data_IF_619238192797
#
_entry.id   IF_619238192797
#
_cell.length_a   1.000
_cell.length_b   1.000
_cell.length_c   1.000
_cell.angle_alpha   90.00
_cell.angle_beta   90.00
_cell.angle_gamma   90.00
#
_symmetry.space_group_name_H-M   'P 1'
#
loop_
_entity.id
_entity.type
_entity.pdbx_description
1 polymer ?
#
# COMPACT_ATOMS: atom_id res chain seq x y z
N UNK A 1 -35.11 21.78 7.36
CA UNK A 1 -34.04 20.97 8.10
C UNK A 1 -34.65 19.96 7.81
N UNK A 2 -33.81 19.28 6.76
CA UNK A 2 -33.64 17.39 6.23
C UNK A 2 -32.50 16.60 7.02
N UNK A 3 -32.46 16.83 8.19
CA UNK A 3 -31.86 15.75 9.11
C UNK A 3 -31.61 14.41 8.39
N UNK A 4 -30.87 14.26 6.93
CA UNK A 4 -30.95 12.68 6.22
C UNK A 4 -30.06 11.92 7.19
N UNK A 5 -30.34 10.91 8.28
CA UNK A 5 -29.47 10.01 8.92
C UNK A 5 -29.79 9.09 7.65
N UNK A 6 -28.69 8.93 6.56
CA UNK A 6 -28.65 8.02 6.02
C UNK A 6 -27.15 8.30 5.60
N UNK A 7 -26.48 7.55 6.25
CA UNK A 7 -24.84 7.43 5.16
C UNK A 7 -24.88 6.38 3.92
N UNK A 8 -25.87 6.37 3.58
CA UNK A 8 -26.19 5.70 1.73
C UNK A 8 -24.55 6.11 1.33
N UNK A 9 -23.61 5.45 0.84
CA UNK A 9 -22.82 5.72 -0.23
C UNK A 9 -24.38 6.16 -1.33
N UNK A 10 -23.21 6.78 -2.46
CA UNK A 10 -23.76 7.20 -3.59
C UNK A 10 -24.15 5.86 -4.39
N UNK A 11 -24.99 5.97 -4.81
CA UNK A 11 -24.96 4.79 -5.99
C UNK A 11 -24.44 4.99 -7.10
N UNK A 12 -23.86 4.08 -7.57
CA UNK A 12 -22.68 4.33 -9.15
C UNK A 12 -23.27 4.82 -10.04
N UNK A 13 -24.98 4.78 -10.32
CA UNK A 13 -25.48 5.67 -11.54
C UNK A 13 -25.63 7.31 -10.60
N UNK A 14 -25.63 7.57 -9.26
CA UNK A 14 -25.90 8.51 -8.51
C UNK A 14 -24.50 9.42 -8.76
N UNK A 15 -23.46 8.72 -8.64
CA UNK A 15 -21.44 9.79 -8.84
C UNK A 15 -21.68 9.87 -10.34
N UNK A 16 -22.14 8.70 -11.33
CA UNK A 16 -21.48 8.73 -12.43
C UNK A 16 -22.28 10.47 -13.11
N UNK A 17 -24.16 10.67 -12.47
CA UNK A 17 -24.24 11.86 -12.63
C UNK A 17 -24.17 12.94 -12.13
N UNK A 18 -23.01 12.98 -11.05
CA UNK A 18 -22.63 14.35 -10.47
C UNK A 18 -21.58 14.25 -11.66
N UNK A 19 -20.64 13.91 -11.75
CA UNK A 19 -19.16 14.02 -12.82
C UNK A 19 -19.86 13.96 -14.19
N UNK A 20 -20.82 13.74 -14.54
CA UNK A 20 -21.40 14.15 -15.82
C UNK A 20 -21.90 15.38 -16.18
N UNK A 21 -22.63 15.92 -15.08
CA UNK A 21 -23.08 17.32 -14.88
C UNK A 21 -22.05 18.06 -14.88
N UNK A 22 -21.01 17.79 -14.34
CA UNK A 22 -19.77 18.53 -14.00
C UNK A 22 -18.98 19.61 -15.32
N UNK A 23 -19.15 17.63 -16.19
CA UNK A 23 -18.54 17.97 -17.79
C UNK A 23 -19.50 18.70 -18.53
N UNK A 24 -20.52 18.64 -18.53
CA UNK A 24 -21.92 19.11 -19.39
C UNK A 24 -21.89 20.70 -18.96
N UNK A 25 -22.20 21.33 -18.33
CA UNK A 25 -21.38 22.69 -17.16
C UNK A 25 -20.38 23.70 -17.76
N UNK A 26 -18.85 22.37 -18.06
CA UNK A 26 -18.15 23.13 -18.37
C UNK A 26 -18.04 23.40 -19.84
N UNK A 27 -17.26 24.79 -20.38
CA UNK A 27 -17.09 25.71 -21.34
C UNK A 27 -15.31 25.28 -21.51
N UNK A 28 -14.76 24.82 -21.10
CA UNK A 28 -13.32 24.79 -21.17
C UNK A 28 -13.03 23.58 -22.62
N UNK A 29 -12.06 23.75 -23.29
CA UNK A 29 -11.18 22.85 -24.51
C UNK A 29 -11.41 21.62 -23.90
N UNK A 30 -11.25 21.35 -22.82
CA UNK A 30 -11.08 19.82 -22.00
C UNK A 30 -11.44 19.75 -20.70
N UNK A 31 -12.15 19.07 -20.10
CA UNK A 31 -12.26 18.74 -18.99
C UNK A 31 -12.22 17.35 -18.23
N UNK A 32 -11.64 17.14 -17.13
CA UNK A 32 -12.10 15.93 -16.65
C UNK A 32 -12.70 16.23 -15.00
N UNK A 33 -13.17 15.36 -14.57
CA UNK A 33 -13.96 15.69 -13.23
C UNK A 33 -13.89 13.99 -12.35
N UNK A 34 -13.50 14.37 -11.50
CA UNK A 34 -13.16 13.20 -10.59
C UNK A 34 -14.14 13.64 -9.14
N UNK A 35 -14.79 12.28 -8.71
CA UNK A 35 -15.51 12.33 -7.29
C UNK A 35 -15.10 10.98 -6.74
N UNK A 36 -14.52 11.85 -5.55
CA UNK A 36 -14.00 10.41 -4.39
C UNK A 36 -15.24 10.85 -3.45
N UNK A 37 -15.81 10.07 -2.84
CA UNK A 37 -17.24 9.89 -1.63
C UNK A 37 -17.20 8.71 -0.77
N UNK A 38 -17.45 8.15 0.43
CA UNK A 38 -17.19 7.15 1.50
C UNK A 38 -17.10 7.60 2.57
N UNK A 39 -17.65 6.54 3.95
CA UNK A 39 -17.65 6.45 4.98
C UNK A 39 -16.33 6.01 5.83
N UNK A 40 -15.32 6.65 6.38
CA UNK A 40 -14.62 5.92 7.11
C UNK A 40 -14.79 5.84 8.41
N UNK A 41 -14.68 4.83 9.19
CA UNK A 41 -14.96 4.72 10.42
C UNK A 41 -13.73 3.92 11.43
N UNK A 42 -12.91 4.58 12.81
CA UNK A 42 -12.22 4.23 13.72
C UNK A 42 -12.47 3.74 14.50
N UNK A 43 -12.19 3.08 15.33
CA UNK A 43 -12.22 2.50 16.89
C UNK A 43 -10.99 2.73 16.87
N UNK A 44 -9.76 3.17 18.17
CA UNK A 44 -8.81 3.40 18.81
C UNK A 44 -8.99 2.59 19.92
N UNK A 45 -8.40 1.71 20.09
CA UNK A 45 -8.18 1.25 21.93
C UNK A 45 -6.67 1.54 22.45
N UNK A 46 -6.57 1.21 24.08
CA UNK A 46 -5.12 1.57 24.75
C UNK A 46 -5.41 1.27 25.75
N UNK A 47 -4.11 0.55 26.67
CA UNK A 47 -4.39 -0.59 28.27
C UNK A 47 -5.75 -1.32 28.15
N UNK A 48 -6.03 -1.90 26.90
CA UNK A 48 -7.31 -2.28 26.79
C UNK A 48 -8.09 -2.08 26.66
N UNK A 49 -8.26 -0.35 26.74
CA UNK A 49 -9.74 -0.09 26.61
C UNK A 49 -10.09 0.79 25.32
N UNK A 50 -10.91 0.87 24.80
CA UNK A 50 -11.70 2.02 23.79
C UNK A 50 -11.54 3.46 24.24
N UNK A 51 -10.49 3.58 23.38
CA UNK A 51 -10.18 5.39 23.53
C UNK A 51 -10.66 6.01 22.81
N UNK A 52 -11.23 6.26 21.68
CA UNK A 52 -11.54 6.72 20.73
C UNK A 52 -12.37 6.11 19.64
N UNK A 53 -13.79 6.53 19.37
CA UNK A 53 -14.50 6.12 18.32
C UNK A 53 -15.00 6.92 17.65
N UNK A 54 -14.35 7.56 15.74
CA UNK A 54 -14.96 8.20 15.09
C UNK A 54 -15.42 7.57 13.82
N UNK A 55 -16.44 8.41 13.53
CA UNK A 55 -17.06 7.93 12.03
C UNK A 55 -16.66 9.29 11.39
N UNK A 56 -16.68 9.31 10.25
CA UNK A 56 -16.60 10.55 8.91
C UNK A 56 -17.39 9.95 7.57
N UNK A 57 -17.66 11.18 7.00
CA UNK A 57 -18.15 11.16 5.61
C UNK A 57 -17.41 12.06 4.79
N UNK A 58 -16.57 11.37 4.14
CA UNK A 58 -16.17 12.36 2.44
C UNK A 58 -16.92 12.46 1.57
N UNK A 59 -16.68 13.74 1.43
CA UNK A 59 -17.24 13.94 -0.70
C UNK A 59 -16.11 14.74 -1.11
N UNK A 60 -15.52 14.54 -2.36
CA UNK A 60 -14.59 15.39 -3.00
C UNK A 60 -15.00 15.61 -3.82
N UNK A 61 -15.29 16.14 -5.10
CA UNK A 61 -15.84 16.55 -6.33
C UNK A 61 -14.73 17.60 -6.71
N UNK A 62 -13.61 16.93 -7.93
CA UNK A 62 -13.07 18.21 -7.95
C UNK A 62 -13.07 17.83 -9.99
N UNK A 63 -12.72 18.93 -10.12
CA UNK A 63 -12.91 19.44 -11.69
C UNK A 63 -11.63 20.14 -12.05
N UNK A 64 -11.39 19.63 -12.97
CA UNK A 64 -9.80 19.99 -13.58
C UNK A 64 -10.15 20.63 -15.51
N UNK A 65 -10.17 21.69 -15.48
CA UNK A 65 -10.16 22.38 -17.13
C UNK A 65 -9.01 22.64 -17.51
N UNK A 66 -9.03 22.62 -18.76
CA UNK A 66 -7.61 22.65 -19.40
C UNK A 66 -8.20 23.69 -20.89
N UNK A 67 -7.19 24.59 -20.91
CA UNK A 67 -7.20 25.68 -22.49
C UNK A 67 -6.21 25.18 -23.10
N UNK A 68 -6.01 24.38 -23.96
CA UNK A 68 -4.44 24.10 -24.73
C UNK A 68 -3.68 23.01 -23.68
N UNK A 69 -2.80 23.60 -23.13
CA UNK A 69 -1.50 23.14 -22.01
C UNK A 69 -1.83 23.70 -20.96
N UNK A 70 -2.98 24.50 -21.10
CA UNK A 70 -2.88 25.18 -19.19
C UNK A 70 -3.98 24.25 -18.99
N UNK A 71 -3.62 24.27 -17.74
CA UNK A 71 -5.20 23.46 -16.48
C UNK A 71 -4.83 24.13 -15.32
N UNK A 72 -6.43 24.16 -14.49
CA UNK A 72 -6.44 24.56 -12.89
C UNK A 72 -7.34 23.28 -12.80
N UNK A 73 -7.38 23.18 -11.35
CA UNK A 73 -8.00 22.23 -10.67
C UNK A 73 -8.98 23.20 -9.81
N UNK A 74 -9.81 22.87 -9.61
CA UNK A 74 -11.07 23.42 -7.83
C UNK A 74 -11.92 22.34 -7.63
N UNK A 75 -11.96 22.29 -6.67
CA UNK A 75 -12.70 20.92 -5.57
C UNK A 75 -13.64 21.82 -4.84
N UNK A 76 -14.76 20.89 -4.74
CA UNK A 76 -15.73 21.20 -3.66
C UNK A 76 -16.16 19.70 -2.57
N UNK A 77 -16.77 20.12 -1.64
CA UNK A 77 -17.15 18.72 -0.83
C UNK A 77 -18.69 18.75 -0.47
N UNK A 78 -19.34 19.53 -1.27
CA UNK A 78 -20.97 19.77 -1.23
C UNK A 78 -21.14 19.47 -2.93
N UNK A 79 -22.23 18.79 -2.92
CA UNK A 79 -22.87 18.02 -4.33
C UNK A 79 -23.90 18.95 -5.13
N UNK A 80 -24.45 20.08 -4.55
CA UNK A 80 -25.37 20.78 -5.06
C UNK A 80 -25.21 21.78 -6.62
N UNK A 81 -25.86 22.41 -6.53
CA UNK A 81 -26.27 22.43 -8.16
C UNK A 81 -25.10 23.79 -8.27
N UNK A 82 -25.15 24.25 -7.75
CA UNK A 82 -24.48 25.79 -7.29
C UNK A 82 -22.89 25.55 -7.14
N UNK A 83 -22.64 24.66 -5.82
CA UNK A 83 -21.71 24.73 -5.83
C UNK A 83 -20.78 23.82 -6.76
N UNK A 84 -21.33 23.06 -7.67
CA UNK A 84 -20.69 22.48 -8.66
C UNK A 84 -20.28 23.37 -10.23
N UNK A 85 -21.45 24.24 -10.17
CA UNK A 85 -21.03 25.77 -11.01
C UNK A 85 -20.07 26.36 -10.93
N UNK A 86 -20.47 27.00 -9.49
CA UNK A 86 -19.12 27.69 -9.13
C UNK A 86 -17.59 26.85 -8.83
N UNK A 87 -17.54 25.83 -8.90
CA UNK A 87 -16.01 24.81 -9.19
C UNK A 87 -15.87 24.97 -10.54
N UNK A 88 -17.00 24.21 -11.20
CA UNK A 88 -16.25 24.81 -13.14
C UNK A 88 -15.91 26.33 -13.18
N UNK A 89 -16.84 26.56 -12.90
CA UNK A 89 -16.06 28.12 -13.14
C UNK A 89 -14.93 28.77 -12.51
N UNK A 90 -14.67 28.15 -11.16
CA UNK A 90 -13.69 28.61 -10.48
C UNK A 90 -11.88 27.83 -11.10
N UNK A 91 -12.60 26.52 -11.48
CA UNK A 91 -11.57 25.76 -12.66
C UNK A 91 -10.67 26.23 -13.62
N UNK A 92 -11.84 26.92 -14.62
CA UNK A 92 -12.20 27.51 -15.51
C UNK A 92 -11.16 28.73 -16.15
N UNK A 93 -11.55 29.88 -15.30
CA UNK A 93 -11.05 31.11 -14.78
C UNK A 93 -9.66 30.82 -14.30
N UNK A 94 -9.39 30.12 -13.28
CA UNK A 94 -8.08 29.45 -12.59
C UNK A 94 -6.98 28.98 -14.04
N UNK A 95 -7.53 27.84 -15.17
CA UNK A 95 -6.46 27.71 -16.01
C UNK A 95 -6.50 28.42 -17.51
N UNK A 96 -7.07 29.29 -17.36
CA UNK A 96 -7.14 30.56 -18.31
C UNK A 96 -5.81 31.60 -18.16
N UNK A 97 -5.43 31.59 -16.78
CA UNK A 97 -4.38 32.49 -15.88
C UNK A 97 -3.00 31.43 -15.71
N UNK A 98 -3.04 30.27 -16.08
CA UNK A 98 -2.08 29.11 -15.53
C UNK A 98 -1.34 29.24 -16.62
N UNK A 99 0.23 29.07 -16.33
CA UNK A 99 1.42 29.23 -17.01
C UNK A 99 1.09 27.08 -17.61
N UNK A 100 1.30 27.20 -19.57
CA UNK A 100 1.63 26.31 -19.85
C UNK A 100 2.16 25.06 -19.14
N UNK A 101 1.43 23.94 -19.42
CA UNK A 101 2.15 23.09 -18.82
C UNK A 101 3.18 22.38 -19.61
N UNK A 102 4.61 22.00 -19.86
CA UNK A 102 5.28 21.72 -20.45
C UNK A 102 5.12 19.85 -20.65
N UNK A 103 4.74 19.01 -20.01
CA UNK A 103 4.33 17.63 -20.05
C UNK A 103 3.38 16.99 -19.74
N UNK A 104 2.20 18.30 -20.45
CA UNK A 104 0.68 18.37 -21.01
C UNK A 104 0.27 17.17 -21.88
N UNK A 105 -0.45 16.79 -21.49
CA UNK A 105 -1.06 15.73 -22.21
C UNK A 105 -2.54 15.17 -22.63
N UNK A 106 -3.31 15.13 -23.89
CA UNK A 106 -4.15 14.71 -24.06
C UNK A 106 -5.30 14.04 -22.80
N UNK A 107 -6.28 14.41 -22.40
CA UNK A 107 -7.21 13.49 -22.05
C UNK A 107 -7.75 12.24 -22.53
N UNK A 108 -7.49 10.84 -22.32
CA UNK A 108 -7.52 9.71 -22.57
C UNK A 108 -9.22 9.32 -22.70
N UNK A 109 -9.18 8.97 -24.15
CA UNK A 109 -10.25 8.50 -24.86
C UNK A 109 -10.78 7.55 -23.90
N UNK A 110 -12.61 7.44 -24.47
CA UNK A 110 -13.16 5.95 -23.72
C UNK A 110 -12.64 4.85 -23.15
N UNK A 111 -12.19 4.06 -22.25
CA UNK A 111 -11.81 2.70 -21.90
C UNK A 111 -12.48 1.58 -21.81
N UNK A 112 -12.04 0.65 -22.51
CA UNK A 112 -12.10 -0.63 -22.03
C UNK A 112 -11.95 -1.56 -20.25
N UNK A 113 -12.58 -1.14 -19.35
CA UNK A 113 -12.16 -1.70 -18.05
C UNK A 113 -12.96 -3.14 -17.84
N UNK A 114 -11.98 -3.95 -17.32
CA UNK A 114 -12.15 -5.51 -16.83
C UNK A 114 -12.93 -5.16 -15.42
N UNK A 115 -14.63 -5.08 -15.52
CA UNK A 115 -15.72 -5.44 -14.77
C UNK A 115 -15.22 -6.48 -14.15
N UNK A 116 -14.43 -6.90 -13.14
CA UNK A 116 -14.53 -7.92 -11.69
C UNK A 116 -15.47 -7.66 -11.09
N UNK A 117 -16.13 -8.78 -10.01
CA UNK A 117 -16.51 -8.65 -8.90
C UNK A 117 -16.33 -7.22 -8.02
N UNK A 118 -16.83 -6.01 -7.55
CA UNK A 118 -16.07 -5.11 -7.11
C UNK A 118 -15.62 -6.04 -5.21
N UNK A 119 -14.36 -5.32 -4.87
CA UNK A 119 -14.08 -5.50 -3.29
C UNK A 119 -15.39 -4.64 -2.87
N UNK A 120 -16.71 -4.90 -2.64
CA UNK A 120 -17.49 -4.64 -1.54
C UNK A 120 -18.67 -4.74 -1.29
N UNK A 121 -18.03 -5.24 0.41
CA UNK A 121 -19.40 -5.70 1.55
C UNK A 121 -20.54 -4.68 1.71
N UNK A 122 -22.23 -5.34 2.44
CA UNK A 122 -22.29 -4.38 3.00
C UNK A 122 -22.13 -4.22 4.39
N UNK A 123 -21.80 -5.29 4.95
CA UNK A 123 -21.67 -5.96 6.47
C UNK A 123 -20.80 -5.10 6.78
N UNK A 124 -19.62 -4.69 6.07
CA UNK A 124 -18.36 -4.03 6.11
C UNK A 124 -18.36 -2.41 5.95
N UNK A 125 -19.43 -1.81 5.10
CA UNK A 125 -19.84 -0.52 4.81
C UNK A 125 -20.90 -0.18 5.82
N UNK A 126 -21.75 -1.42 6.66
CA UNK A 126 -22.75 -0.29 7.02
C UNK A 126 -22.28 -1.04 8.45
N UNK A 127 -21.01 -1.63 9.26
CA UNK A 127 -21.25 -1.87 10.55
C UNK A 127 -21.38 -1.07 11.37
N UNK A 128 -22.19 -1.03 12.60
CA UNK A 128 -21.93 -0.02 13.57
C UNK A 128 -20.79 0.11 14.37
N UNK A 129 -20.59 1.21 15.66
CA UNK A 129 -19.43 1.57 16.06
C UNK A 129 -19.66 0.99 17.07
N UNK A 130 -20.94 0.09 17.42
CA UNK A 130 -21.45 -0.69 18.82
C UNK A 130 -20.54 -2.47 18.09
N UNK A 131 -20.61 -2.82 17.16
CA UNK A 131 -20.24 -3.67 16.58
C UNK A 131 -18.71 -3.59 16.53
N UNK A 132 -18.14 -2.67 15.97
CA UNK A 132 -17.16 -2.54 16.03
C UNK A 132 -16.00 -2.87 17.44
N UNK A 133 -16.92 -2.12 18.26
CA UNK A 133 -16.49 -2.11 19.40
C UNK A 133 -16.38 -3.52 20.39
N UNK A 134 -17.35 -4.46 20.16
CA UNK A 134 -17.69 -5.96 20.59
C UNK A 134 -16.30 -6.53 20.36
N UNK A 135 -16.00 -6.02 18.75
CA UNK A 135 -14.78 -6.71 18.03
C UNK A 135 -13.61 -6.71 18.24
N UNK A 136 -13.23 -4.88 18.69
CA UNK A 136 -12.16 -4.74 19.81
C UNK A 136 -12.07 -5.28 21.22
N UNK A 137 -13.47 -5.47 21.47
CA UNK A 137 -13.41 -6.22 23.35
C UNK A 137 -12.78 -7.51 23.21
N UNK A 138 -12.95 -8.48 21.90
CA UNK A 138 -12.63 -9.23 22.13
C UNK A 138 -10.34 -9.76 22.67
N UNK A 139 -10.22 -8.87 21.70
CA UNK A 139 -8.96 -8.96 21.63
C UNK A 139 -8.24 -8.13 22.90
N UNK A 140 -8.64 -7.04 23.22
CA UNK A 140 -8.61 -6.73 25.00
C UNK A 140 -8.78 -7.62 25.85
N UNK A 141 -9.98 -8.48 25.86
CA UNK A 141 -10.42 -9.30 26.97
C UNK A 141 -8.83 -10.26 26.84
N UNK A 142 -8.71 -10.66 25.75
CA UNK A 142 -7.28 -11.91 25.41
C UNK A 142 -6.67 -11.45 25.80
N UNK A 143 -5.60 -10.13 25.81
CA UNK A 143 -4.56 -9.27 25.81
C UNK A 143 -4.81 -9.38 27.81
N UNK A 144 -5.70 -8.44 28.32
CA UNK A 144 -6.09 -8.85 29.57
C UNK A 144 -5.83 -10.18 30.70
N UNK A 145 -6.70 -10.97 29.81
CA UNK A 145 -6.41 -12.43 30.42
C UNK A 145 -4.81 -12.84 30.50
N UNK A 146 -3.86 -12.26 29.35
CA UNK A 146 -2.60 -12.76 28.89
C UNK A 146 -1.68 -12.06 30.00
N UNK A 147 -2.19 -10.92 30.59
CA UNK A 147 -1.49 -10.09 31.96
C UNK A 147 -0.51 -8.88 30.61
N UNK A 148 -1.00 -8.90 29.83
CA UNK A 148 -0.81 -7.92 28.48
C UNK A 148 -1.69 -6.64 28.22
N UNK A 149 -0.42 -5.25 27.93
CA UNK A 149 -1.64 -3.99 27.55
C UNK A 149 -1.78 -4.20 26.22
N UNK A 150 -2.91 -4.12 25.36
CA UNK A 150 -3.21 -4.16 24.34
C UNK A 150 -4.07 -2.80 24.02
N UNK A 151 -3.13 -2.19 22.41
CA UNK A 151 -3.24 -0.83 21.97
C UNK A 151 -3.28 -1.61 20.11
N UNK A 152 -4.15 -0.44 19.55
CA UNK A 152 -4.40 -0.85 18.16
C UNK A 152 -5.76 0.09 17.87
N UNK A 153 -5.98 -0.16 16.52
CA UNK A 153 -7.15 0.07 15.85
C UNK A 153 -7.80 -0.77 15.41
N UNK A 154 -9.09 -0.25 15.15
CA UNK A 154 -10.01 -1.16 14.03
C UNK A 154 -10.89 -0.16 13.31
N UNK A 155 -10.76 -0.47 11.89
CA UNK A 155 -11.09 1.00 10.62
C UNK A 155 -11.75 -0.01 9.88
N UNK A 156 -12.49 0.70 9.34
CA UNK A 156 -13.69 0.51 8.19
C UNK A 156 -13.60 1.36 7.27
N UNK A 157 -13.62 1.31 5.85
CA UNK A 157 -13.75 2.11 4.81
C UNK A 157 -14.59 1.48 3.78
N UNK A 158 -15.58 2.66 3.23
CA UNK A 158 -16.85 1.95 2.53
C UNK A 158 -16.24 3.17 1.74
N UNK A 159 -15.76 3.00 0.21
CA UNK A 159 -15.73 4.41 -0.91
C UNK A 159 -16.15 3.91 -1.93
N UNK A 160 -16.25 5.00 -3.23
CA UNK A 160 -16.83 4.85 -4.33
C UNK A 160 -15.78 5.80 -5.12
N UNK A 161 -15.27 5.91 -6.31
CA UNK A 161 -14.38 6.71 -6.74
C UNK A 161 -14.92 6.21 -8.35
N UNK A 162 -15.63 7.79 -8.75
CA UNK A 162 -16.21 7.99 -10.42
C UNK A 162 -15.02 9.64 -10.95
N UNK A 163 -15.50 8.46 -11.95
CA UNK A 163 -14.70 9.62 -13.20
C UNK A 163 -15.47 10.12 -14.41
N UNK A 164 -15.25 11.08 -15.10
CA UNK A 164 -15.77 11.46 -16.42
C UNK A 164 -15.05 12.44 -16.83
N UNK A 165 -14.64 12.57 -18.03
CA UNK A 165 -14.17 13.82 -19.53
C UNK A 165 -14.83 13.73 -20.34
N UNK A 166 -14.81 15.07 -20.72
CA UNK A 166 -14.91 15.40 -21.96
C UNK A 166 -14.39 15.32 -23.87
N UNK A 167 -13.94 13.85 -23.13
CA UNK A 167 -13.06 13.29 -24.42
C UNK A 167 -14.20 11.77 -24.47
N UNK A 168 -15.53 11.91 -23.49
CA UNK A 168 -16.11 10.67 -23.37
C UNK A 168 -15.76 9.29 -21.96
N UNK A 169 -14.66 9.47 -21.61
CA UNK A 169 -13.76 8.47 -20.67
C UNK A 169 -14.85 8.52 -19.50
N UNK A 170 -15.20 7.51 -18.89
CA UNK A 170 -16.09 7.44 -17.72
C UNK A 170 -16.08 5.90 -17.20
N UNK A 171 -16.17 5.91 -15.63
CA UNK A 171 -15.70 4.67 -15.32
C UNK A 171 -16.47 4.95 -13.19
N UNK A 172 -16.53 3.86 -12.79
CA UNK A 172 -17.06 4.01 -11.52
C UNK A 172 -16.27 3.09 -10.78
N UNK A 173 -16.18 3.05 -9.55
CA UNK A 173 -15.67 1.80 -8.77
C UNK A 173 -15.86 1.98 -7.33
N UNK A 174 -16.33 1.06 -6.77
CA UNK A 174 -16.93 0.67 -5.11
C UNK A 174 -16.16 -0.51 -4.69
N UNK A 175 -15.51 0.14 -3.44
CA UNK A 175 -14.47 -0.87 -2.50
C UNK A 175 -15.15 -0.43 -0.81
N UNK A 176 -14.64 -1.77 -0.50
CA UNK A 176 -15.01 -1.57 1.26
C UNK A 176 -13.73 -2.24 1.46
N UNK A 177 -13.09 -1.57 2.31
CA UNK A 177 -11.70 -2.07 3.44
C UNK A 177 -11.76 -2.33 4.65
N UNK A 178 -11.71 -3.25 5.85
CA UNK A 178 -11.10 -3.38 7.48
C UNK A 178 -9.80 -3.52 7.21
N UNK A 179 -9.46 -3.05 8.55
CA UNK A 179 -7.90 -3.27 8.95
C UNK A 179 -8.27 -2.98 10.28
N UNK A 180 -7.28 -4.36 10.81
CA UNK A 180 -7.14 -4.29 12.16
C UNK A 180 -5.79 -4.39 12.90
N UNK A 181 -5.41 -3.45 13.34
CA UNK A 181 -4.20 -3.47 14.10
C UNK A 181 -3.80 -3.78 15.42
N UNK A 182 -2.72 -4.64 15.97
CA UNK A 182 -3.11 -5.00 17.06
C UNK A 182 -1.52 -4.84 17.99
N UNK A 183 -1.09 -4.43 18.76
CA UNK A 183 -0.17 -4.17 19.63
C UNK A 183 -0.26 -4.77 21.32
N UNK A 184 0.14 -6.23 21.19
CA UNK A 184 0.63 -6.23 22.98
C UNK A 184 2.32 -6.15 23.15
N UNK A 185 2.38 -5.68 24.70
CA UNK A 185 3.26 -5.18 25.59
C UNK A 185 3.60 -6.03 26.85
N UNK A 186 3.55 -6.67 26.84
CA UNK A 186 4.17 -7.48 28.74
C UNK A 186 5.58 -7.37 28.92
N UNK A 187 5.72 -6.80 30.49
CA UNK A 187 7.20 -6.12 30.68
C UNK A 187 7.92 -5.24 29.51
N UNK A 188 9.03 -5.90 29.02
CA UNK A 188 9.78 -5.07 28.28
C UNK A 188 9.67 -6.15 26.78
N UNK A 189 8.74 -6.84 27.14
CA UNK A 189 8.31 -7.75 25.46
C UNK A 189 7.07 -6.66 24.88
N UNK A 190 7.65 -6.79 23.40
CA UNK A 190 6.69 -6.16 22.42
C UNK A 190 6.15 -7.38 21.35
N UNK A 191 5.17 -7.19 20.75
CA UNK A 191 4.91 -7.63 19.25
C UNK A 191 3.51 -6.90 18.51
N UNK A 192 3.63 -6.74 17.56
CA UNK A 192 2.76 -5.80 16.16
C UNK A 192 1.96 -7.19 15.65
N UNK A 193 0.92 -6.92 14.83
CA UNK A 193 0.12 -7.60 13.69
C UNK A 193 -0.72 -6.46 13.08
N UNK A 194 -0.67 -6.96 12.15
CA UNK A 194 -2.17 -6.16 11.44
C UNK A 194 -2.52 -7.14 10.54
N UNK A 195 -3.89 -7.01 10.07
CA UNK A 195 -4.69 -7.59 9.16
C UNK A 195 -5.68 -6.61 8.28
N UNK A 196 -5.34 -6.82 7.02
CA UNK A 196 -6.46 -5.92 6.30
C UNK A 196 -7.08 -6.70 5.23
N UNK A 197 -8.65 -6.92 5.39
CA UNK A 197 -9.46 -7.24 4.51
C UNK A 197 -10.30 -6.47 3.76
N UNK A 198 -11.04 -7.20 2.30
CA UNK A 198 -12.20 -6.39 2.09
C UNK A 198 -13.66 -6.39 2.79
N UNK A 199 -13.74 -7.46 3.17
CA UNK A 199 -14.86 -7.77 4.19
C UNK A 199 -14.34 -7.89 5.76
N UNK A 200 -14.81 -7.08 6.47
CA UNK A 200 -14.73 -6.93 7.99
C UNK A 200 -14.84 -8.49 8.55
N UNK A 201 -15.81 -9.35 8.20
CA UNK A 201 -15.99 -10.65 8.61
C UNK A 201 -14.82 -11.65 7.93
N UNK A 202 -13.65 -11.23 7.54
CA UNK A 202 -12.56 -11.70 6.84
C UNK A 202 -11.26 -11.43 7.95
N UNK A 203 -11.31 -10.57 9.05
CA UNK A 203 -10.66 -10.30 9.68
C UNK A 203 -10.08 -11.60 10.89
N UNK A 204 -9.09 -11.98 10.86
CA UNK A 204 -9.17 -13.24 12.23
C UNK A 204 -8.45 -12.52 13.51
N UNK A 205 -9.29 -11.31 13.78
CA UNK A 205 -9.18 -10.74 15.51
C UNK A 205 -8.62 -11.00 16.46
N UNK A 206 -9.72 -12.70 17.22
CA UNK A 206 -9.13 -13.19 17.86
C UNK A 206 -7.73 -14.10 17.77
N UNK A 207 -7.33 -14.75 16.69
CA UNK A 207 -6.02 -15.45 15.98
C UNK A 207 -4.95 -14.60 15.83
N UNK A 208 -5.46 -13.29 15.79
CA UNK A 208 -4.41 -12.31 15.25
C UNK A 208 -4.15 -11.81 16.99
N UNK A 209 -4.88 -11.46 17.37
CA UNK A 209 -4.79 -11.26 19.29
C UNK A 209 -4.01 -12.00 19.85
N UNK A 210 -4.05 -13.60 19.74
CA UNK A 210 -3.44 -14.32 19.84
C UNK A 210 -2.18 -14.82 20.16
N UNK A 211 -1.92 -14.67 18.57
CA UNK A 211 -0.30 -14.72 17.70
C UNK A 211 0.05 -12.84 18.82
N UNK A 212 -0.17 -12.63 18.13
CA UNK A 212 0.52 -11.02 18.80
C UNK A 212 0.73 -10.91 20.35
N UNK A 213 -0.13 -11.44 21.18
CA UNK A 213 0.20 -11.96 23.17
C UNK A 213 1.64 -12.81 22.76
N UNK A 214 1.29 -14.40 22.26
CA UNK A 214 2.06 -15.37 22.27
C UNK A 214 3.85 -14.66 21.71
N UNK A 215 3.74 -13.78 21.22
CA UNK A 215 4.65 -13.55 20.69
C UNK A 215 5.62 -12.18 21.04
N UNK A 216 4.68 -11.63 21.92
CA UNK A 216 5.03 -9.98 22.83
C UNK A 216 5.38 -11.01 24.49
N UNK A 217 5.34 -12.12 24.74
CA UNK A 217 5.29 -12.93 26.29
C UNK A 217 6.52 -13.17 25.60
N UNK A 218 6.88 -14.09 24.41
CA UNK A 218 7.90 -14.93 23.40
C UNK A 218 9.39 -13.93 23.55
N UNK A 219 8.87 -12.37 23.96
CA UNK A 219 10.12 -11.34 23.27
C UNK A 219 10.78 -10.97 24.20
N UNK A 220 10.14 -11.04 25.82
CA UNK A 220 10.62 -10.84 27.37
C UNK A 220 12.28 -11.13 27.46
N UNK A 221 13.04 -10.38 28.00
CA UNK A 221 14.03 -10.48 28.51
C UNK A 221 15.18 -10.72 27.28
N UNK A 222 14.76 -9.49 25.91
CA UNK A 222 16.01 -9.91 24.97
C UNK A 222 16.92 -9.53 25.50
N UNK A 223 18.22 -10.26 24.42
CA UNK A 223 19.36 -10.63 24.78
C UNK A 223 20.25 -9.72 23.66
N UNK A 224 21.45 -9.04 23.95
CA UNK A 224 22.19 -8.53 23.18
C UNK A 224 22.85 -9.33 22.41
N UNK A 225 23.23 -8.70 21.06
CA UNK A 225 23.65 -9.75 19.61
C UNK A 225 24.84 -8.70 19.83
N UNK A 226 26.06 -9.44 18.70
CA UNK A 226 26.66 -8.25 17.81
C UNK A 226 26.53 -7.96 16.71
N UNK A 227 26.59 -6.47 16.12
CA UNK A 227 25.65 -6.37 14.76
C UNK A 227 26.65 -6.84 13.41
N UNK A 228 26.04 -7.05 12.45
CA UNK A 228 26.42 -7.66 11.61
C UNK A 228 25.91 -7.93 10.33
N UNK A 229 26.46 -8.62 9.55
CA UNK A 229 25.94 -9.57 8.29
C UNK A 229 24.98 -10.84 8.88
N UNK A 230 23.66 -11.10 8.84
CA UNK A 230 23.38 -12.71 9.33
C UNK A 230 22.19 -12.78 8.16
N UNK A 231 22.02 -14.10 8.05
CA UNK A 231 20.56 -14.54 7.27
C UNK A 231 19.93 -14.38 8.16
N UNK A 232 18.82 -13.93 6.99
CA UNK A 232 17.44 -13.19 7.86
C UNK A 232 16.29 -14.02 7.60
N UNK A 233 14.58 -14.38 8.13
CA UNK A 233 13.90 -14.00 8.14
C UNK A 233 12.91 -13.26 8.25
N UNK A 234 12.56 -12.31 7.29
CA UNK A 234 11.56 -11.47 7.25
C UNK A 234 9.94 -11.93 6.98
N UNK A 235 9.13 -11.43 8.48
CA UNK A 235 7.76 -12.19 8.24
C UNK A 235 7.50 -10.84 7.25
N UNK A 236 6.30 -11.56 6.47
CA UNK A 236 5.39 -10.81 5.41
C UNK A 236 5.53 -9.32 5.83
N UNK A 237 5.02 -9.00 6.86
CA UNK A 237 4.61 -7.43 7.55
C UNK A 237 6.12 -6.94 7.73
N UNK A 238 7.21 -7.24 7.65
CA UNK A 238 8.26 -6.57 7.55
C UNK A 238 8.66 -6.42 5.89
N UNK A 239 8.76 -7.77 5.12
CA UNK A 239 8.98 -7.77 3.32
C UNK A 239 7.84 -6.74 2.90
N UNK A 240 6.67 -6.90 3.68
CA UNK A 240 5.58 -5.37 2.87
C UNK A 240 6.06 -4.00 3.04
N UNK A 241 6.83 -4.13 4.28
CA UNK A 241 7.24 -2.33 4.53
C UNK A 241 8.60 -2.00 3.47
N UNK A 242 9.21 -3.52 3.19
CA UNK A 242 10.79 -2.93 2.44
C UNK A 242 10.77 -3.22 0.86
N UNK A 243 9.81 -4.24 0.36
CA UNK A 243 9.34 -4.38 -1.12
C UNK A 243 9.01 -3.07 -2.16
N UNK A 244 7.59 -2.25 -1.16
CA UNK A 244 7.70 -1.64 -2.22
C UNK A 244 8.79 -0.35 -2.73
N UNK A 245 9.50 0.04 -1.99
CA UNK A 245 10.72 0.99 -2.43
C UNK A 245 11.40 0.14 -3.54
N UNK A 246 11.49 -0.91 -4.24
CA UNK A 246 12.00 -1.67 -4.79
C UNK A 246 11.62 -1.60 -5.62
N UNK A 247 9.91 -1.40 -5.82
CA UNK A 247 9.17 -1.20 -6.95
C UNK A 247 8.90 -0.32 -7.53
N UNK A 248 8.63 0.97 -6.11
CA UNK A 248 8.65 2.24 -7.13
C UNK A 248 10.36 2.83 -7.28
N UNK A 249 11.23 2.21 -7.40
CA UNK A 249 12.51 2.85 -8.02
C UNK A 249 12.48 2.28 -8.85
N UNK A 250 11.43 0.94 -9.45
CA UNK A 250 11.43 0.53 -11.17
C UNK A 250 10.94 2.11 -12.10
N UNK A 251 11.01 3.34 -11.77
CA UNK A 251 10.40 4.16 -12.32
C UNK A 251 10.92 4.52 -13.76
N UNK A 252 10.96 4.24 -14.91
CA UNK A 252 11.45 4.83 -15.87
C UNK A 252 12.28 5.98 -16.19
N UNK A 253 11.65 6.94 -16.22
CA UNK A 253 12.28 8.44 -16.08
C UNK A 253 13.44 8.43 -14.91
N UNK A 254 13.03 8.13 -13.83
CA UNK A 254 14.00 8.13 -12.32
C UNK A 254 15.54 7.48 -13.34
N UNK A 255 15.39 6.38 -13.68
CA UNK A 255 16.09 5.33 -14.25
C UNK A 255 16.73 5.66 -16.04
N UNK A 256 15.72 6.44 -16.57
CA UNK A 256 16.64 7.10 -17.80
C UNK A 256 17.55 8.59 -17.64
N UNK A 257 17.33 9.09 -16.98
CA UNK A 257 17.98 10.57 -16.19
C UNK A 257 18.96 10.00 -14.84
N UNK A 258 19.35 8.44 -14.57
CA UNK A 258 20.48 8.30 -13.90
C UNK A 258 20.61 8.67 -12.32
N UNK A 259 18.88 9.14 -11.96
CA UNK A 259 18.52 8.97 -10.55
C UNK A 259 18.36 7.48 -9.82
N UNK A 260 18.13 6.29 -10.36
CA UNK A 260 17.90 5.03 -9.87
C UNK A 260 18.77 3.93 -10.11
N UNK A 261 18.71 2.74 -9.12
CA UNK A 261 19.75 1.65 -8.99
C UNK A 261 19.66 1.05 -10.49
N UNK A 262 18.09 1.37 -10.98
CA UNK A 262 17.78 0.74 -12.50
C UNK A 262 18.66 1.58 -13.51
N UNK A 263 19.56 2.69 -13.39
CA UNK A 263 20.21 3.29 -14.65
C UNK A 263 21.47 2.24 -14.54
N UNK A 264 21.77 2.57 -15.80
CA UNK A 264 22.80 2.31 -16.56
C UNK A 264 24.02 3.82 -17.08
N UNK A 265 25.33 3.83 -16.48
CA UNK A 265 25.92 5.19 -16.83
C UNK A 265 26.63 4.78 -17.74
N UNK A 266 26.85 5.88 -18.76
CA UNK A 266 28.70 5.20 -19.85
C UNK A 266 29.61 5.56 -18.89
N UNK A 267 31.24 5.73 -19.76
CA UNK A 267 32.10 6.14 -19.09
C UNK A 267 32.71 7.02 -18.48
N UNK A 268 31.77 8.47 -19.18
CA UNK A 268 31.83 9.41 -18.70
C UNK A 268 30.89 10.03 -17.99
N UNK A 269 30.21 8.46 -17.28
CA UNK A 269 29.07 8.98 -15.88
C UNK A 269 27.58 9.15 -16.35
N UNK A 270 26.94 9.58 -17.63
CA UNK A 270 26.44 9.83 -18.26
C UNK A 270 25.18 8.75 -18.13
N UNK A 271 23.73 9.08 -18.35
CA UNK A 271 22.81 7.79 -18.58
C UNK A 271 22.73 7.30 -19.79
N UNK A 272 22.93 6.14 -20.11
CA UNK A 272 23.34 5.41 -21.10
C UNK A 272 21.83 4.23 -21.35
N UNK A 273 21.34 3.97 -20.23
CA UNK A 273 19.91 3.43 -20.30
C UNK A 273 19.59 3.01 -19.03
N UNK A 274 18.97 1.54 -18.84
CA UNK A 274 18.53 1.01 -18.02
C UNK A 274 18.75 -0.08 -18.08
N UNK A 275 18.40 -1.01 -16.77
CA UNK A 275 18.65 -2.59 -16.53
C UNK A 275 17.62 -3.25 -16.82
N UNK A 276 15.90 -2.70 -17.35
CA UNK A 276 15.08 -3.71 -17.58
C UNK A 276 15.44 -5.03 -18.40
N UNK A 277 15.29 -6.31 -18.57
CA UNK A 277 15.65 -7.74 -18.78
C UNK A 277 16.78 -8.44 -18.67
N UNK A 278 17.72 -7.29 -17.51
CA UNK A 278 18.64 -8.21 -16.74
C UNK A 278 18.17 -8.99 -15.39
N UNK A 279 19.31 -10.37 -15.39
CA UNK A 279 19.26 -11.22 -13.80
C UNK A 279 19.18 -10.07 -12.85
N UNK A 280 18.52 -9.05 -12.16
CA UNK A 280 18.89 -8.53 -11.10
C UNK A 280 19.01 -8.97 -9.68
N UNK A 281 17.57 -10.12 -9.83
CA UNK A 281 17.30 -10.50 -7.87
C UNK A 281 17.10 -12.04 -8.38
N UNK A 282 16.77 -12.47 -6.66
CA UNK A 282 16.50 -14.18 -7.08
C UNK A 282 15.52 -14.50 -8.23
N UNK A 283 15.88 -15.72 -9.00
CA UNK A 283 14.58 -16.72 -9.53
C UNK A 283 13.14 -16.43 -8.62
N UNK A 284 13.09 -16.25 -7.24
CA UNK A 284 12.11 -16.60 -6.71
C UNK A 284 11.33 -15.01 -6.55
N UNK A 285 11.74 -14.61 -6.58
CA UNK A 285 11.16 -12.90 -7.08
C UNK A 285 10.36 -12.71 -7.78
N UNK A 286 9.22 -13.12 -7.96
CA UNK A 286 8.30 -12.84 -8.84
C UNK A 286 6.96 -11.86 -8.52
N UNK A 287 7.38 -10.66 -9.02
CA UNK A 287 6.50 -9.76 -8.66
C UNK A 287 5.51 -9.25 -9.73
N UNK A 288 3.76 -9.35 -9.61
CA UNK A 288 3.12 -8.30 -10.90
C UNK A 288 2.16 -7.79 -9.98
N UNK A 289 1.30 -6.78 -10.99
CA UNK A 289 0.41 -6.33 -9.95
C UNK A 289 -0.93 -6.78 -11.04
N UNK A 290 -1.80 -7.36 -10.00
CA UNK A 290 -3.11 -8.17 -9.95
C UNK A 290 -4.06 -7.33 -8.86
N UNK A 291 -4.55 -6.64 -9.96
CA UNK A 291 -5.85 -6.16 -9.07
C UNK A 291 -7.28 -6.81 -9.04
N UNK A 292 -6.96 -8.13 -9.75
CA UNK A 292 -7.85 -9.08 -9.67
C UNK A 292 -7.85 -10.24 -8.31
N UNK A 293 -6.42 -9.92 -7.96
CA UNK A 293 -6.24 -10.80 -6.67
C UNK A 293 -7.00 -11.04 -6.01
N UNK A 294 -7.70 -12.49 -5.48
CA UNK A 294 -9.06 -13.17 -4.77
C UNK A 294 -8.78 -12.07 -3.04
N UNK A 295 -7.42 -11.74 -2.76
CA UNK A 295 -6.98 -10.94 -1.82
C UNK A 295 -7.46 -9.28 -1.54
N UNK A 296 -7.23 -9.03 -2.57
CA UNK A 296 -7.18 -7.66 -3.10
C UNK A 296 -8.33 -7.02 -3.72
N UNK A 297 -8.58 -7.27 -4.36
CA UNK A 297 -10.23 -6.56 -5.27
C UNK A 297 -10.04 -5.62 -5.52
N UNK A 298 -8.76 -4.72 -6.44
CA UNK A 298 -8.67 -3.56 -6.21
C UNK A 298 -9.06 -2.86 -8.19
N UNK A 299 -9.32 -1.40 -7.71
CA UNK A 299 -9.65 -0.95 -8.75
C UNK A 299 -9.02 -1.02 -9.76
N UNK A 300 -10.12 -1.21 -11.26
CA UNK A 300 -9.98 -1.45 -12.39
C UNK A 300 -9.33 -0.40 -13.02
N UNK A 301 -9.04 0.54 -12.82
CA UNK A 301 -8.64 2.38 -13.64
C UNK A 301 -7.58 2.97 -12.32
N UNK A 302 -7.04 3.71 -13.38
CA UNK A 302 -6.25 4.44 -12.22
C UNK A 302 -7.16 6.07 -12.46
N UNK A 303 -6.23 6.90 -11.28
CA UNK A 303 -7.35 8.41 -11.10
C UNK A 303 -7.11 9.20 -12.90
N UNK A 304 -6.20 8.62 -13.71
CA UNK A 304 -6.39 10.10 -14.59
C UNK A 304 -7.37 8.44 -15.54
N UNK A 305 -7.61 7.90 -15.54
CA UNK A 305 -8.70 6.87 -16.43
C UNK A 305 -7.87 5.52 -16.94
N UNK A 306 -6.62 5.64 -16.85
CA UNK A 306 -6.23 4.10 -17.58
C UNK A 306 -6.16 3.38 -16.99
N UNK A 307 -6.36 1.88 -17.67
CA UNK A 307 -7.07 0.68 -17.15
C UNK A 307 -5.87 0.43 -16.51
N UNK A 308 -5.95 -0.13 -14.99
CA UNK A 308 -5.32 -1.09 -14.48
C UNK A 308 -5.34 -2.78 -14.55
N UNK A 309 -4.74 -3.20 -16.06
CA UNK A 309 -4.98 -4.52 -16.17
C UNK A 309 -3.58 -5.00 -15.25
N UNK A 310 -3.63 -6.74 -15.47
CA UNK A 310 -2.52 -7.67 -15.23
C UNK A 310 -1.01 -7.24 -16.06
N UNK A 311 -0.34 -7.19 -14.68
CA UNK A 311 1.21 -6.97 -15.54
C UNK A 311 2.12 -7.54 -14.57
N UNK A 312 3.22 -8.47 -15.41
CA UNK A 312 4.43 -8.99 -14.85
C UNK A 312 5.54 -7.82 -14.70
N UNK A 313 5.14 -7.58 -13.12
CA UNK A 313 6.67 -6.75 -13.46
C UNK A 313 8.32 -6.77 -13.08
N UNK A 314 8.22 -8.49 -12.50
CA UNK A 314 9.41 -8.90 -12.42
C UNK A 314 9.24 -10.77 -12.36
N UNK A 315 9.97 -10.93 -13.55
CA UNK A 315 9.55 -12.81 -13.86
C UNK A 315 11.05 -13.36 -13.79
N UNK A 316 11.21 -14.81 -12.63
CA UNK A 316 12.66 -15.10 -12.26
C UNK A 316 13.21 -14.08 -11.67
N UNK A 317 13.29 -12.88 -11.47
CA UNK A 317 14.13 -11.75 -10.81
C UNK A 317 14.00 -10.95 -11.56
N UNK A 318 14.00 -11.24 -13.19
CA UNK A 318 14.16 -10.25 -14.35
C UNK A 318 13.05 -9.11 -14.08
N UNK A 319 12.95 -7.54 -14.22
CA UNK A 319 12.35 -6.44 -14.27
C UNK A 319 12.30 -6.84 -15.71
N UNK A 320 10.61 -6.96 -16.05
CA UNK A 320 10.21 -6.89 -17.37
C UNK A 320 10.35 -5.81 -18.41
N UNK A 321 9.60 -4.50 -17.55
CA UNK A 321 10.08 -3.59 -17.69
C UNK A 321 9.90 -2.33 -16.66
N UNK A 322 10.19 -1.07 -17.20
CA UNK A 322 9.98 0.15 -15.74
C UNK A 322 8.45 0.79 -16.02
N UNK A 323 8.13 1.33 -14.83
CA UNK A 323 6.56 2.50 -14.99
C UNK A 323 6.85 3.67 -15.66
N UNK A 324 6.10 3.48 -16.86
CA UNK A 324 5.98 4.25 -17.66
C UNK A 324 4.66 5.38 -17.27
N UNK A 325 5.38 6.51 -17.03
CA UNK A 325 3.76 7.81 -16.92
C UNK A 325 3.22 8.06 -18.53
N UNK A 326 2.33 8.19 -18.62
CA UNK A 326 1.44 8.46 -20.10
C UNK A 326 2.67 9.42 -20.44
N UNK A 327 3.31 10.65 -19.66
CA UNK A 327 3.86 11.52 -20.32
C UNK A 327 5.54 11.09 -21.39
N UNK A 328 6.57 10.12 -19.95
CA UNK A 328 7.48 9.59 -20.36
C UNK A 328 7.13 8.64 -21.37
N UNK A 329 6.35 7.87 -21.29
CA UNK A 329 6.07 6.91 -22.34
C UNK A 329 6.40 7.00 -23.85
N UNK A 330 5.53 8.56 -24.15
CA UNK A 330 5.16 9.19 -25.23
C UNK A 330 6.30 9.82 -25.98
N UNK A 331 7.04 10.13 -24.98
CA UNK A 331 8.41 10.60 -25.07
C UNK A 331 9.80 9.89 -25.42
N UNK A 332 9.70 8.07 -24.99
CA UNK A 332 10.37 7.01 -25.23
C UNK A 332 9.68 6.21 -26.06
N UNK A 333 8.65 6.70 -26.92
CA UNK A 333 7.81 5.47 -27.41
C UNK A 333 7.25 4.37 -27.12
N UNK A 334 6.76 4.32 -25.43
CA UNK A 334 6.96 3.55 -25.16
C UNK A 334 5.19 3.37 -24.66
N UNK A 335 4.64 2.73 -24.51
CA UNK A 335 3.48 2.00 -23.78
C UNK A 335 3.06 2.54 -22.51
N UNK A 336 2.38 3.47 -21.79
CA UNK A 336 1.84 3.68 -20.34
C UNK A 336 1.60 2.72 -20.09
N UNK A 337 2.22 2.07 -18.59
CA UNK A 337 1.52 1.22 -17.97
C UNK A 337 1.29 1.41 -16.42
N UNK A 338 1.13 2.64 -16.34
CA UNK A 338 0.70 3.11 -14.76
C UNK A 338 1.03 3.00 -13.73
N UNK A 339 1.05 2.88 -12.64
CA UNK A 339 1.97 2.61 -11.04
C UNK A 339 2.14 1.42 -11.41
N UNK A 340 2.73 0.72 -10.72
CA UNK A 340 3.02 -0.79 -10.55
C UNK A 340 2.39 -1.11 -9.04
N UNK A 341 1.06 -1.24 -9.02
CA UNK A 341 0.42 -1.16 -7.62
C UNK A 341 -0.96 -1.69 -8.24
N UNK A 342 -1.64 -2.29 -7.53
CA UNK A 342 -1.12 -3.22 -5.78
C UNK A 342 -0.41 -4.46 -6.87
N UNK A 343 0.66 -4.01 -5.68
CA UNK A 343 2.01 -5.47 -5.46
C UNK A 343 1.32 -6.99 -5.16
N UNK A 344 1.59 -7.45 -5.56
CA UNK A 344 1.29 -9.36 -5.51
C UNK A 344 2.65 -9.94 -6.02
N UNK A 345 3.28 -10.61 -4.79
CA UNK A 345 4.46 -11.38 -5.13
C UNK A 345 4.25 -12.76 -4.83
N UNK A 346 4.44 -13.65 -5.72
CA UNK A 346 4.37 -15.35 -5.54
C UNK A 346 4.89 -15.56 -4.42
N UNK A 347 4.44 -16.35 -3.39
CA UNK A 347 4.94 -17.09 -2.40
C UNK A 347 4.99 -18.79 -3.04
N UNK A 348 4.81 -19.54 -1.91
CA UNK A 348 4.75 -21.23 -1.87
C UNK A 348 3.72 -21.73 -0.98
N UNK A 349 3.98 -22.79 -0.99
CA UNK A 349 3.09 -23.50 0.22
C UNK A 349 3.66 -23.60 1.74
N UNK A 350 4.67 -23.34 1.67
CA UNK A 350 5.71 -23.39 2.86
C UNK A 350 5.21 -22.23 4.27
N UNK A 351 5.08 -22.30 5.24
CA UNK A 351 4.88 -21.66 6.37
C UNK A 351 6.01 -20.99 6.48
N UNK A 352 5.79 -19.66 7.38
CA UNK A 352 7.10 -19.46 8.34
C UNK A 352 8.08 -20.27 9.25
N UNK A 353 7.14 -20.89 9.82
CA UNK A 353 7.56 -22.43 10.81
C UNK A 353 8.75 -22.66 9.87
N UNK A 354 7.96 -23.41 8.70
CA UNK A 354 8.69 -24.28 8.17
C UNK A 354 10.35 -23.06 7.46
N UNK A 355 10.37 -22.29 6.82
CA UNK A 355 11.57 -21.65 6.73
C UNK A 355 12.30 -21.34 7.95
N UNK A 356 11.56 -21.31 9.10
CA UNK A 356 12.64 -21.10 10.51
C UNK A 356 13.66 -22.71 10.62
N UNK A 357 12.24 -23.77 10.56
CA UNK A 357 12.89 -25.12 10.99
C UNK A 357 14.29 -25.47 9.12
N UNK A 358 14.14 -24.76 8.19
CA UNK A 358 15.14 -24.86 7.41
C UNK A 358 16.30 -23.96 7.60
N UNK A 359 16.60 -23.52 8.47
CA UNK A 359 17.55 -22.09 9.52
C UNK A 359 18.41 -22.22 10.24
N UNK A 360 19.49 -22.83 9.86
CA UNK A 360 20.45 -23.52 11.10
C UNK A 360 20.61 -22.18 12.23
N UNK A 361 20.93 -21.15 11.65
CA UNK A 361 21.77 -20.05 12.17
C UNK A 361 20.88 -18.50 11.97
N UNK A 362 20.33 -17.54 12.42
CA UNK A 362 20.20 -16.50 11.59
C UNK A 362 18.97 -15.40 12.39
N UNK A 363 18.43 -14.51 12.52
CA UNK A 363 17.72 -13.83 12.94
C UNK A 363 15.93 -13.47 12.18
N UNK A 364 14.99 -13.80 13.02
CA UNK A 364 13.82 -13.64 12.86
C UNK A 364 13.32 -12.14 13.02
N UNK A 365 12.58 -11.82 11.87
CA UNK A 365 12.21 -10.18 11.76
C UNK A 365 10.72 -9.72 11.83
N UNK A 366 10.39 -10.08 13.22
CA UNK A 366 8.41 -9.75 12.88
C UNK A 366 7.95 -8.21 11.86
N UNK A 367 8.93 -6.99 12.22
CA UNK A 367 8.55 -5.83 11.44
C UNK A 367 9.96 -4.83 11.05
N UNK A 368 9.97 -4.67 10.04
CA UNK A 368 10.48 -3.32 9.38
C UNK A 368 9.75 -2.47 9.90
N UNK A 369 11.38 -1.17 10.96
CA UNK A 369 9.81 -0.09 11.09
C UNK A 369 10.99 1.32 10.64
N UNK A 370 10.63 2.47 10.67
CA UNK A 370 10.95 3.99 10.64
C UNK A 370 11.90 3.59 9.24
N UNK A 371 11.75 3.26 7.95
CA UNK A 371 12.52 2.83 6.96
C UNK A 371 12.84 4.41 6.32
N UNK A 372 13.64 4.28 6.00
CA UNK A 372 14.54 5.74 5.33
C UNK A 372 15.22 5.83 4.05
N UNK A 373 15.37 6.42 3.23
CA UNK A 373 16.68 6.66 1.90
C UNK A 373 17.38 6.97 2.88
N UNK A 374 19.01 6.20 2.72
CA UNK A 374 20.36 6.17 3.30
C UNK A 374 20.79 6.92 1.60
N UNK A 375 20.27 6.14 0.61
CA UNK A 375 21.35 6.28 -0.54
C UNK A 375 19.86 5.93 -1.72
N UNK A 376 19.24 6.82 -2.48
CA UNK A 376 17.80 6.94 -3.70
C UNK A 376 18.69 6.30 -4.18
N UNK A 377 19.68 6.69 -5.19
CA UNK A 377 20.16 6.16 -6.00
C UNK A 377 20.64 4.54 -6.17
N UNK A 378 21.05 3.70 -5.27
CA UNK A 378 21.75 2.53 -5.09
C UNK A 378 20.71 2.06 -4.01
N UNK A 379 19.43 2.57 -4.02
CA UNK A 379 18.22 2.15 -2.88
C UNK A 379 18.58 1.31 -1.59
N UNK A 380 19.85 2.17 -1.04
CA UNK A 380 20.13 1.65 0.04
C UNK A 380 18.71 2.43 0.98
N UNK A 381 18.61 1.43 2.51
CA UNK A 381 17.67 2.39 3.33
C UNK A 381 18.29 2.07 4.69
N UNK A 382 17.74 2.84 5.25
CA UNK A 382 18.13 2.77 7.02
C UNK A 382 16.49 2.26 7.50
N UNK A 383 16.80 1.80 8.60
CA UNK A 383 15.14 1.38 9.39
C UNK A 383 15.96 0.35 10.67
N UNK A 384 14.88 0.14 11.46
CA UNK A 384 15.41 -0.64 13.03
C UNK A 384 14.34 -1.87 12.66
N UNK A 385 14.43 -3.35 13.45
CA UNK A 385 13.77 -3.65 13.93
C UNK A 385 12.66 -3.56 14.86
N UNK A 386 11.64 -4.40 14.74
CA UNK A 386 10.61 -3.68 16.10
C UNK A 386 9.65 -4.70 16.78
N UNK A 387 9.22 -4.78 17.36
CA UNK A 387 7.69 -5.73 17.69
C UNK A 387 7.85 -7.27 17.70
N UNK A 388 9.27 -7.96 17.64
CA UNK A 388 9.95 -9.08 17.76
C UNK A 388 10.70 -9.07 16.78
N UNK A 389 12.04 -9.14 17.58
CA UNK A 389 13.35 -9.93 16.68
C UNK A 389 13.88 -11.35 17.65
N UNK A 390 13.75 -12.17 16.97
CA UNK A 390 14.53 -13.36 17.66
C UNK A 390 15.69 -13.85 16.95
N UNK A 391 16.43 -14.82 17.80
CA UNK A 391 17.79 -15.59 17.00
C UNK A 391 17.20 -17.01 16.96
N UNK A 392 17.59 -17.70 15.77
CA UNK A 392 17.28 -18.67 15.09
C UNK A 392 18.41 -19.54 15.47
N UNK A 393 18.21 -20.65 16.05
CA UNK A 393 19.84 -21.60 16.33
C UNK A 393 18.88 -23.03 16.13
N UNK A 394 19.43 -23.82 15.23
CA UNK A 394 19.25 -25.37 14.88
C UNK A 394 17.31 -25.86 14.25
N UNK A 395 16.95 -24.64 13.57
CA UNK A 395 15.93 -24.76 13.16
C UNK A 395 14.81 -24.33 13.79
N UNK A 396 15.23 -23.89 15.38
CA UNK A 396 14.17 -22.71 15.88
C UNK A 396 14.84 -21.38 16.25
N UNK A 397 13.66 -21.22 16.86
CA UNK A 397 13.60 -19.58 17.39
C UNK A 397 13.85 -20.28 19.00
N UNK A 398 14.99 -19.54 19.11
CA UNK A 398 15.89 -20.11 20.18
C UNK A 398 15.38 -18.87 21.78
N UNK A 399 15.92 -17.62 21.41
CA UNK A 399 15.47 -16.48 22.34
C UNK A 399 15.77 -15.12 21.31
N UNK A 400 14.79 -14.35 22.35
CA UNK A 400 14.29 -12.82 22.01
C UNK A 400 15.67 -12.46 21.82
N UNK A 401 16.05 -11.16 20.65
CA UNK A 401 16.98 -10.31 20.59
C UNK A 401 16.59 -8.80 20.64
N UNK A 402 17.52 -8.38 21.41
CA UNK A 402 17.46 -6.63 21.53
C UNK A 402 17.17 -6.01 19.91
N UNK A 403 16.34 -4.87 19.32
CA UNK A 403 15.67 -4.63 18.45
C UNK A 403 17.17 -3.99 17.60
N UNK A 404 17.46 -4.04 16.39
CA UNK A 404 18.75 -4.12 15.49
C UNK A 404 18.16 -2.87 14.67
N UNK A 405 19.46 -1.74 14.27
CA UNK A 405 19.03 -0.81 13.39
C UNK A 405 19.91 -1.54 12.00
N UNK A 406 19.31 -1.10 11.19
CA UNK A 406 19.87 -1.78 9.75
C UNK A 406 20.32 -0.70 8.91
N UNK A 407 21.28 -0.90 7.53
CA UNK A 407 21.36 -0.38 6.70
C UNK A 407 21.70 -1.40 5.34
N UNK A 408 20.62 -1.13 4.27
CA UNK A 408 20.75 -2.37 3.33
C UNK A 408 20.22 -1.89 1.97
N UNK A 409 20.86 -1.96 1.40
CA UNK A 409 20.68 -2.50 -0.05
C UNK A 409 19.34 -3.01 -0.55
N UNK A 410 18.79 -2.84 -0.78
CA UNK A 410 17.23 -3.20 -1.19
C UNK A 410 17.61 -4.77 -2.52
N UNK A 411 17.87 -3.70 -3.76
CA UNK A 411 18.19 -4.53 -4.33
C UNK A 411 19.26 -6.10 -4.39
N UNK A 412 20.05 -5.88 -3.74
CA UNK A 412 20.98 -7.04 -2.99
C UNK A 412 19.83 -7.72 -2.36
N UNK A 413 19.46 -7.45 -1.27
CA UNK A 413 18.62 -8.10 -0.35
C UNK A 413 17.23 -9.10 -1.23
N UNK A 414 17.03 -8.38 -2.45
CA UNK A 414 16.18 -9.16 -3.30
C UNK A 414 17.25 -10.43 -4.03
N UNK A 415 18.01 -10.10 -4.08
CA UNK A 415 19.38 -11.25 -4.98
C UNK A 415 19.60 -11.81 -4.01
N UNK A 416 19.55 -12.15 -2.50
CA UNK A 416 19.55 -13.25 -1.70
C UNK A 416 18.89 -13.77 -0.93
N UNK A 417 17.23 -13.72 -1.84
CA UNK A 417 16.55 -14.55 -1.10
C UNK A 417 16.23 -15.99 -1.74
N UNK A 418 16.47 -16.72 -0.78
CA UNK A 418 16.60 -18.20 -1.12
C UNK A 418 15.51 -19.27 -0.63
N UNK A 419 14.11 -18.50 0.01
CA UNK A 419 13.04 -19.13 0.26
C UNK A 419 12.14 -18.04 0.36
N UNK A 420 10.63 -18.67 0.22
CA UNK A 420 9.68 -17.45 0.77
C UNK A 420 8.75 -18.45 0.94
N UNK A 421 7.91 -18.03 1.70
CA UNK A 421 6.63 -18.63 2.79
C UNK A 421 5.34 -18.61 1.67
N UNK A 422 4.10 -19.09 2.23
CA UNK A 422 2.77 -18.49 1.85
C UNK A 422 2.90 -17.14 2.13
N UNK A 423 1.81 -16.80 0.67
CA UNK A 423 1.32 -15.27 0.70
C UNK A 423 0.02 -14.78 1.82
N UNK A 424 0.31 -13.44 2.35
CA UNK A 424 -1.19 -12.57 2.76
C UNK A 424 -0.83 -11.24 2.30
N UNK A 425 -2.20 -10.86 2.75
CA UNK A 425 -2.63 -9.33 2.27
C UNK A 425 -1.54 -8.25 3.44
N UNK A 426 -1.25 -7.58 3.60
CA UNK A 426 -0.65 -6.42 3.99
C UNK A 426 -0.74 -4.90 3.43
N UNK A 427 -1.78 -4.67 4.17
CA UNK A 427 -2.60 -3.29 3.92
C UNK A 427 -2.86 -3.24 1.88
N UNK A 428 -2.24 -2.41 0.88
CA UNK A 428 -2.07 -2.88 -0.67
C UNK A 428 -1.39 -3.33 -0.72
N UNK A 429 -0.51 -4.72 -0.60
CA UNK A 429 0.26 -5.82 -0.80
C UNK A 429 -0.40 -6.91 -0.99
N UNK A 430 0.25 -7.70 -1.50
CA UNK A 430 0.01 -9.44 -1.26
C UNK A 430 1.73 -10.16 -1.43
N UNK A 431 2.12 -10.64 -0.24
CA UNK A 431 3.72 -11.21 -0.25
C UNK A 431 3.68 -11.74 0.87
N UNK A 432 4.63 -12.39 0.67
CA UNK A 432 5.26 -13.59 1.05
C UNK A 432 6.29 -13.40 2.47
N UNK A 433 6.41 -13.89 3.35
CA UNK A 433 7.86 -14.10 4.23
C UNK A 433 8.68 -14.13 3.63
N UNK A 434 10.35 -14.22 3.78
CA UNK A 434 11.14 -14.21 2.69
C UNK A 434 12.15 -14.58 3.64
N UNK A 435 13.07 -15.73 3.22
CA UNK A 435 14.78 -15.79 4.05
C UNK A 435 15.65 -15.68 3.29
N UNK A 436 16.33 -14.34 3.59
CA UNK A 436 17.75 -13.55 2.88
C UNK A 436 18.84 -14.22 3.58
N UNK A 437 19.78 -14.53 2.57
CA UNK A 437 21.02 -14.77 3.06
C UNK A 437 22.02 -13.43 3.77
N UNK A 438 21.76 -12.60 3.92
CA UNK A 438 22.67 -11.53 3.89
C UNK A 438 21.74 -10.56 4.30
N UNK A 439 21.77 -10.13 5.71
CA UNK A 439 21.44 -8.60 5.54
C UNK A 439 22.12 -8.20 6.45
N UNK A 440 22.26 -6.86 6.81
CA UNK A 440 23.33 -6.42 7.35
C UNK A 440 22.81 -5.03 8.36
N UNK A 441 22.96 -5.56 9.72
CA UNK A 441 22.77 -4.84 11.26
C UNK A 441 23.54 -4.07 11.52
N UNK A 442 23.61 -2.28 12.01
CA UNK A 442 24.74 -2.08 12.20
C UNK A 442 24.76 -1.43 13.38
N UNK A 443 23.88 -1.40 14.30
CA UNK A 443 24.40 -1.31 16.26
C UNK A 443 22.36 -1.86 16.59
N UNK A 444 22.89 -2.04 17.43
CA UNK A 444 21.57 -2.40 18.83
C UNK A 444 20.55 -1.07 18.79
N UNK A 445 19.29 -1.43 19.09
CA UNK A 445 18.92 -0.18 19.52
C UNK A 445 17.42 -0.23 20.37
N UNK A 446 17.22 0.87 21.37
CA UNK A 446 17.11 0.42 23.03
C UNK A 446 15.51 0.58 22.12
N UNK A 447 14.83 1.38 21.32
CA UNK A 447 13.86 1.02 21.04
C UNK A 447 12.82 -0.08 21.17
N UNK A 448 11.50 0.41 22.02
CA UNK A 448 11.00 -1.06 22.38
C UNK A 448 9.39 -0.79 21.43
#
# INVERSE_FOLDING_TARGET
MIVTTSSALLSEHQALSVVEKAVKLSKAEEVFVSLSTGEESLSRFSENQISQNISKTVFNLSITSYFGKKSASAAVTEFDEDAIASAVKRSEELARIAPADPEWMPLLPPQTYDLRSPAFDAATATVSPLARAEMVQQACARSSQGGAHGSGTLSTEASLYAIASSTGLRACNQSTKADFSFTARVEDGSSWAQSTAWSINELPITDLAEQVLDRAIASRNPRPITPGVYPVILDGAAFAGLLPWVIWGLDARAADEGRSFMSIADSEGKPAGNRAGEQLFSPLVQVQRDPAHPLLRSNTFFGDGLSNNYLEIIKDGVPQSLSYSRYWAAQKGKEAKGAYYPIVMTGSDQSLADLVAQTERGIFVSRAWYVRYVNPKTLEVTGMTRDGTFWIEDGKIAYPIKNLRFNQVLPDMLRDVDAVSAVKRYGGSVVPGVRVKAFNFTSITDSL
#
